data_IF_286149968587
#
_entry.id   IF_286149968587
#
_cell.length_a   1.000
_cell.length_b   1.000
_cell.length_c   1.000
_cell.angle_alpha   90.00
_cell.angle_beta   90.00
_cell.angle_gamma   90.00
#
_symmetry.space_group_name_H-M   'P 1'
#
loop_
_entity.id
_entity.type
_entity.pdbx_description
1 polymer ?
#
# COMPACT_ATOMS: atom_id res chain seq x y z
N UNK A 1 1.37 18.20 -8.82
CA UNK A 1 1.59 17.24 -7.73
C UNK A 1 1.29 16.39 -8.56
N UNK A 2 2.29 15.62 -8.96
CA UNK A 2 2.05 14.16 -9.84
C UNK A 2 1.60 12.91 -8.76
N UNK A 3 1.10 12.02 -9.12
CA UNK A 3 0.43 10.93 -8.75
C UNK A 3 0.29 9.98 -9.96
N UNK A 4 0.76 8.59 -9.62
CA UNK A 4 0.66 7.29 -10.27
C UNK A 4 -0.21 6.61 -10.17
N UNK A 5 -1.41 6.35 -11.23
CA UNK A 5 -2.79 6.31 -11.44
C UNK A 5 -3.05 4.52 -12.00
N UNK A 6 -3.81 3.86 -11.36
CA UNK A 6 -3.85 2.19 -11.92
C UNK A 6 -3.93 2.69 -13.15
N UNK A 7 -3.64 1.41 -13.83
CA UNK A 7 -3.54 0.99 -15.28
C UNK A 7 -4.64 -0.36 -15.29
N UNK A 8 -5.75 -0.34 -14.67
CA UNK A 8 -6.75 -1.19 -14.39
C UNK A 8 -7.90 -0.44 -15.11
N UNK A 9 -8.77 -2.48 -15.83
CA UNK A 9 -9.85 -2.21 -15.90
C UNK A 9 -11.38 -2.14 -15.02
N UNK A 10 -11.57 -0.81 -13.86
CA UNK A 10 -12.96 -0.92 -13.23
C UNK A 10 -13.59 0.16 -13.61
N UNK A 11 -14.97 0.34 -12.82
CA UNK A 11 -16.31 1.43 -13.68
C UNK A 11 -15.45 2.76 -12.82
N UNK A 12 -15.75 3.79 -13.87
CA UNK A 12 -15.46 5.06 -14.01
C UNK A 12 -15.54 5.99 -12.58
N UNK A 13 -16.71 5.12 -11.83
CA UNK A 13 -17.39 6.11 -10.47
C UNK A 13 -15.59 5.40 -9.09
N UNK A 14 -14.94 4.36 -9.77
CA UNK A 14 -13.99 4.06 -8.84
C UNK A 14 -12.65 5.19 -9.45
N UNK A 15 -12.27 6.00 -8.36
CA UNK A 15 -11.50 7.10 -8.05
C UNK A 15 -10.02 6.16 -7.21
N UNK A 16 -8.77 6.10 -7.78
CA UNK A 16 -8.00 5.76 -6.88
C UNK A 16 -6.61 6.51 -7.85
N UNK A 17 -5.15 6.23 -6.80
CA UNK A 17 -4.17 6.89 -7.08
C UNK A 17 -3.13 6.63 -5.86
N UNK A 18 -1.67 6.57 -6.29
CA UNK A 18 -0.32 6.90 -5.05
C UNK A 18 -0.39 7.97 -5.07
N UNK A 19 0.14 9.40 -4.38
CA UNK A 19 1.11 10.73 -4.59
C UNK A 19 1.88 9.79 -4.74
N UNK A 20 3.28 10.95 -5.04
CA UNK A 20 4.45 10.97 -5.12
C UNK A 20 5.26 11.64 -3.91
N UNK A 21 6.31 11.80 -3.45
CA UNK A 21 7.01 12.96 -2.77
C UNK A 21 7.03 14.13 -3.45
N UNK A 22 6.56 14.46 -4.51
CA UNK A 22 6.34 16.10 -4.90
C UNK A 22 4.93 17.02 -4.54
N UNK A 23 5.56 18.04 -3.97
CA UNK A 23 4.04 18.84 -4.60
C UNK A 23 4.02 19.07 -2.87
N UNK A 24 4.54 19.24 -2.05
CA UNK A 24 4.12 19.29 -0.66
C UNK A 24 5.49 20.73 -0.44
N UNK A 25 4.77 20.79 1.18
CA UNK A 25 5.67 22.08 2.05
C UNK A 25 6.94 20.98 2.92
N UNK A 26 7.06 20.33 3.21
CA UNK A 26 7.78 19.54 4.14
C UNK A 26 9.26 19.69 3.63
N UNK A 27 10.02 19.76 4.52
CA UNK A 27 11.70 20.07 4.36
C UNK A 27 12.43 19.02 4.20
N UNK A 28 13.83 18.95 4.02
CA UNK A 28 15.04 17.61 3.85
C UNK A 28 14.65 17.07 5.00
N UNK A 29 14.89 15.44 5.64
CA UNK A 29 15.13 14.82 4.34
C UNK A 29 13.47 14.17 3.46
N UNK A 30 12.95 14.98 4.67
CA UNK A 30 10.85 14.73 3.94
C UNK A 30 10.28 15.43 2.73
N UNK A 31 11.44 16.24 2.01
CA UNK A 31 11.09 17.00 0.83
C UNK A 31 9.84 15.83 -0.27
N UNK A 32 9.30 16.41 -0.42
CA UNK A 32 8.26 17.37 -0.11
C UNK A 32 7.02 16.89 0.86
N UNK A 33 6.33 16.30 -0.40
CA UNK A 33 4.68 15.63 0.10
C UNK A 33 4.81 14.30 1.03
N UNK A 34 5.18 14.77 2.11
CA UNK A 34 5.65 13.85 3.36
C UNK A 34 3.93 13.51 3.99
N UNK A 35 3.65 12.77 4.08
CA UNK A 35 1.72 12.47 4.74
C UNK A 35 2.03 11.86 5.92
N UNK A 36 3.35 11.32 6.71
CA UNK A 36 3.19 10.60 7.79
C UNK A 36 3.70 11.45 8.99
N UNK A 37 3.09 11.39 9.94
CA UNK A 37 3.43 12.05 10.71
C UNK A 37 4.11 11.58 12.22
N UNK A 38 4.49 10.42 12.45
CA UNK A 38 5.50 8.91 13.01
C UNK A 38 6.63 9.51 12.17
N UNK A 39 7.00 9.97 11.65
CA UNK A 39 8.66 9.99 10.78
C UNK A 39 9.63 10.84 11.74
N UNK A 40 8.92 11.88 12.15
CA UNK A 40 9.80 12.81 12.48
C UNK A 40 10.10 14.13 11.77
N UNK A 41 8.89 14.22 11.27
CA UNK A 41 8.90 15.65 10.51
C UNK A 41 8.04 16.47 11.15
N UNK A 42 8.52 18.10 11.12
CA UNK A 42 7.50 19.40 11.39
C UNK A 42 5.79 18.66 11.18
N UNK A 43 5.22 18.87 12.27
CA UNK A 43 3.68 18.35 12.58
C UNK A 43 3.06 19.34 11.58
N UNK A 44 3.21 20.49 11.04
CA UNK A 44 2.37 21.84 10.53
C UNK A 44 2.62 21.39 9.40
N UNK A 45 4.25 20.71 8.46
CA UNK A 45 4.03 20.59 7.10
C UNK A 45 3.71 19.27 6.69
N UNK A 46 3.41 18.65 7.58
CA UNK A 46 2.48 17.06 7.61
C UNK A 46 1.18 17.48 7.61
N UNK A 47 0.78 18.39 8.56
CA UNK A 47 -0.83 18.76 8.65
C UNK A 47 -0.90 19.49 7.17
N UNK A 48 -0.23 20.52 6.68
CA UNK A 48 -0.43 21.37 5.44
C UNK A 48 -0.67 20.17 4.23
N UNK A 49 0.39 19.56 4.14
CA UNK A 49 0.49 18.26 3.10
C UNK A 49 -0.71 17.64 3.26
N UNK A 50 -1.02 16.93 4.30
CA UNK A 50 -2.63 16.67 4.53
C UNK A 50 -3.60 17.11 4.05
N UNK A 51 -3.91 18.34 4.31
CA UNK A 51 -4.90 19.95 3.59
C UNK A 51 -4.48 19.67 1.84
N UNK A 52 -3.38 19.91 1.67
CA UNK A 52 -3.26 19.86 0.18
C UNK A 52 -3.64 18.62 -0.22
N UNK A 53 -3.77 17.88 0.17
CA UNK A 53 -3.96 15.76 -0.38
C UNK A 53 -5.47 16.41 -0.59
N UNK A 54 -6.43 16.84 0.29
CA UNK A 54 -7.86 16.74 0.37
C UNK A 54 -7.86 17.93 -0.91
N UNK A 55 -7.33 18.65 -0.53
CA UNK A 55 -8.34 20.43 -1.64
C UNK A 55 -7.21 19.81 -2.95
N UNK A 56 -6.54 19.25 -3.48
CA UNK A 56 -5.82 19.12 -4.93
C UNK A 56 -6.61 17.92 -5.41
N UNK A 57 -6.70 17.05 -4.80
CA UNK A 57 -7.60 16.27 -5.34
C UNK A 57 -9.10 16.21 -4.72
N UNK A 58 -9.83 17.11 -4.40
CA UNK A 58 -11.28 16.94 -4.67
C UNK A 58 -11.64 15.56 -3.81
N UNK A 59 -10.99 15.04 -2.93
CA UNK A 59 -11.46 14.01 -2.03
C UNK A 59 -12.69 14.71 -1.30
N UNK A 60 -13.64 13.50 -0.97
CA UNK A 60 -14.83 13.53 -0.70
C UNK A 60 -15.35 14.09 1.04
N UNK A 61 -14.15 13.91 1.96
CA UNK A 61 -13.70 14.27 2.80
C UNK A 61 -12.51 14.01 3.72
N UNK A 62 -11.89 14.57 4.49
CA UNK A 62 -10.24 14.52 5.04
C UNK A 62 -10.73 12.86 5.45
N UNK A 63 -9.82 11.77 4.93
CA UNK A 63 -9.31 10.53 5.06
C UNK A 63 -8.92 10.43 6.61
N UNK A 64 -9.78 8.76 7.22
CA UNK A 64 -8.53 8.59 7.89
C UNK A 64 -7.21 8.06 7.69
N UNK A 65 -5.85 8.75 8.47
CA UNK A 65 -4.90 8.01 8.63
C UNK A 65 -4.78 6.93 9.92
N UNK A 66 -4.34 5.84 9.65
CA UNK A 66 -4.16 5.01 10.47
C UNK A 66 -2.33 4.61 10.61
N UNK A 67 -2.62 4.52 12.30
CA UNK A 67 -1.67 4.00 12.79
C UNK A 67 -0.98 2.11 12.56
N UNK A 68 -0.44 2.82 11.53
CA UNK A 68 0.37 1.50 10.60
C UNK A 68 1.40 0.86 11.71
N UNK A 69 1.02 -0.56 12.08
CA UNK A 69 2.09 -1.43 12.92
C UNK A 69 2.02 -2.72 12.19
N UNK A 70 1.93 -2.90 11.41
CA UNK A 70 2.36 -3.56 10.45
C UNK A 70 1.29 -5.49 11.00
N UNK A 71 0.11 -5.68 11.28
CA UNK A 71 -0.40 -5.90 11.71
C UNK A 71 -1.49 -6.68 10.63
N UNK A 72 -2.71 -7.35 10.57
CA UNK A 72 -3.55 -8.14 9.84
C UNK A 72 -5.10 -7.11 10.04
N UNK A 73 -5.00 -6.10 10.96
CA UNK A 73 -6.45 -5.85 11.39
C UNK A 73 -6.43 -4.65 9.83
N UNK A 74 -7.99 -4.43 9.71
CA UNK A 74 -8.65 -4.02 8.33
C UNK A 74 -9.65 -2.75 9.53
N UNK A 75 -10.08 -2.07 9.36
CA UNK A 75 -11.22 -0.89 9.64
C UNK A 75 -12.11 -0.97 8.34
N UNK A 76 -13.37 -0.84 8.85
CA UNK A 76 -14.38 -0.66 7.67
C UNK A 76 -14.74 0.82 8.10
N UNK A 77 -14.86 1.68 7.00
CA UNK A 77 -15.18 3.32 7.40
C UNK A 77 -16.82 2.96 6.56
N UNK A 78 -17.42 4.35 7.21
CA UNK A 78 -16.95 5.08 8.16
C UNK A 78 -17.03 4.63 9.60
N UNK A 79 -16.00 4.84 10.54
CA UNK A 79 -15.44 4.22 11.55
C UNK A 79 -15.69 5.29 13.03
N UNK A 80 -16.52 4.97 13.66
CA UNK A 80 -17.16 5.29 14.69
C UNK A 80 -16.02 5.06 16.23
N UNK A 81 -15.13 3.97 16.35
CA UNK A 81 -14.40 3.66 17.34
C UNK A 81 -12.78 4.65 17.46
N UNK A 82 -12.11 4.66 18.42
CA UNK A 82 -11.22 5.20 18.40
C UNK A 82 -9.79 4.72 18.95
N UNK A 83 -9.91 3.60 18.60
CA UNK A 83 -8.26 2.16 18.26
C UNK A 83 -8.39 2.30 16.64
N UNK A 84 -7.16 3.67 16.00
CA UNK A 84 -6.77 3.51 14.37
C UNK A 84 -5.61 2.72 14.09
N UNK A 85 -5.43 1.87 15.22
CA UNK A 85 -3.87 0.82 14.79
C UNK A 85 -4.47 -0.68 13.93
N UNK A 86 -4.40 -0.20 12.47
CA UNK A 86 -4.64 -1.17 11.38
C UNK A 86 -3.54 -1.14 10.19
N UNK A 87 -4.31 -1.90 9.42
CA UNK A 87 -3.24 -1.94 8.50
C UNK A 87 -3.61 -2.13 6.93
N UNK A 88 -5.38 -1.97 7.21
CA UNK A 88 -6.26 -1.55 6.27
C UNK A 88 -7.33 -1.35 6.02
N UNK A 89 -8.01 -0.56 5.17
CA UNK A 89 -9.44 -0.32 4.94
C UNK A 89 -10.30 -0.38 4.41
N UNK A 90 -11.50 -1.05 4.64
CA UNK A 90 -12.56 -0.79 3.94
C UNK A 90 -13.59 -0.32 3.82
N UNK A 91 -14.65 -0.28 2.72
CA UNK A 91 -15.45 0.14 2.90
C UNK A 91 -17.03 -0.27 1.26
N UNK A 92 -18.04 -0.07 1.79
CA UNK A 92 -18.99 -0.31 0.81
C UNK A 92 -19.67 0.94 0.41
N UNK A 93 -19.47 2.37 1.24
CA UNK A 93 -20.02 3.21 1.03
C UNK A 93 -19.46 4.33 -0.38
N UNK A 94 -20.20 5.35 -1.13
CA UNK A 94 -19.57 5.96 -1.58
C UNK A 94 -18.98 7.16 -0.85
N UNK A 95 -18.43 7.66 -1.54
CA UNK A 95 -17.82 8.92 -0.78
C UNK A 95 -16.64 8.77 0.56
N UNK A 96 -16.80 7.61 0.88
CA UNK A 96 -15.43 6.89 1.80
C UNK A 96 -14.25 6.78 0.88
N UNK A 97 -13.18 7.55 2.07
CA UNK A 97 -11.74 7.42 1.09
C UNK A 97 -11.43 6.03 1.83
N UNK A 98 -10.69 4.85 1.55
CA UNK A 98 -9.76 4.04 1.95
C UNK A 98 -8.08 4.93 1.48
N UNK A 99 -7.37 4.80 2.54
CA UNK A 99 -6.28 5.16 2.66
C UNK A 99 -4.92 4.33 3.09
N UNK A 100 -3.84 4.39 2.35
CA UNK A 100 -2.56 3.81 3.36
C UNK A 100 -1.16 4.61 2.87
N UNK A 101 -0.15 4.49 4.17
CA UNK A 101 0.98 5.16 3.97
C UNK A 101 1.86 4.45 3.57
N UNK A 102 2.80 4.17 2.79
CA UNK A 102 4.05 3.40 2.54
C UNK A 102 5.15 4.15 2.28
N UNK A 103 6.32 3.49 2.36
CA UNK A 103 7.72 3.89 1.83
C UNK A 103 8.45 2.68 1.69
N UNK A 104 8.12 1.86 0.48
CA UNK A 104 8.89 0.47 0.00
C UNK A 104 7.80 -0.71 0.73
N UNK A 105 7.35 -0.50 1.72
CA UNK A 105 6.02 -1.79 1.74
C UNK A 105 4.90 -1.56 0.37
N UNK A 106 4.32 -2.79 0.44
CA UNK A 106 3.28 -2.54 -0.78
C UNK A 106 1.94 -2.30 -0.49
N UNK A 107 1.31 -0.92 -1.36
CA UNK A 107 0.13 -1.10 -0.87
C UNK A 107 -0.62 -1.75 -1.93
N UNK A 108 -1.14 -1.98 -1.51
CA UNK A 108 -2.64 -3.21 -2.42
C UNK A 108 -4.21 -2.07 -2.09
N UNK A 109 -4.48 -2.05 -3.67
CA UNK A 109 -5.70 -1.30 -3.77
C UNK A 109 -6.38 -2.65 -4.63
N UNK A 110 -7.79 -2.40 -3.70
CA UNK A 110 -9.12 -3.43 -3.84
C UNK A 110 -10.72 -2.69 -4.33
N UNK A 111 -10.89 -3.26 -5.53
CA UNK A 111 -12.13 -3.37 -5.73
C UNK A 111 -12.98 -4.19 -6.52
N UNK A 112 -14.22 -4.56 -6.48
CA UNK A 112 -15.13 -5.20 -7.22
C UNK A 112 -15.40 -4.99 -8.44
N UNK A 113 -15.53 -5.76 -9.31
CA UNK A 113 -16.38 -5.79 -10.96
C UNK A 113 -17.31 -4.65 -11.19
N UNK A 114 -18.65 -4.45 -9.79
CA UNK A 114 -19.38 -3.59 -9.82
C UNK A 114 -18.74 -2.23 -9.07
N UNK A 115 -17.90 -2.21 -8.76
CA UNK A 115 -17.39 -0.87 -8.23
C UNK A 115 -18.05 -0.64 -6.90
N UNK A 116 -18.95 -1.39 -6.23
CA UNK A 116 -20.12 -1.29 -4.89
C UNK A 116 -18.80 -1.10 -3.82
N UNK A 117 -17.61 -1.95 -3.70
CA UNK A 117 -16.79 -2.29 -2.60
C UNK A 117 -15.48 -1.79 -2.81
N UNK A 118 -14.45 -1.07 -1.90
CA UNK A 118 -12.91 -0.53 -2.10
C UNK A 118 -12.47 -1.04 -0.88
N UNK A 119 -11.48 -1.26 -1.29
CA UNK A 119 -10.25 -1.57 0.40
C UNK A 119 -8.90 -1.23 0.17
N UNK A 120 -8.33 -0.74 0.83
CA UNK A 120 -6.99 -0.26 0.59
C UNK A 120 -5.59 -0.80 1.59
N UNK A 121 -4.82 -1.64 1.26
CA UNK A 121 -4.17 -2.58 2.48
C UNK A 121 -2.67 -2.05 2.41
N UNK A 122 -2.11 -1.89 3.56
CA UNK A 122 -0.65 -1.73 3.89
C UNK A 122 0.05 -2.90 3.73
N UNK A 123 0.85 -4.00 2.83
CA UNK A 123 1.20 -4.80 2.73
C UNK A 123 2.77 -5.00 3.15
N UNK A 124 3.21 -4.57 3.85
CA UNK A 124 4.40 -4.40 4.70
C UNK A 124 4.81 -5.97 4.77
N UNK A 125 6.16 -6.78 4.17
CA UNK A 125 6.36 -8.03 4.72
C UNK A 125 5.77 -8.91 5.64
N UNK A 126 6.15 -8.05 6.84
CA UNK A 126 5.51 -9.08 7.80
C UNK A 126 3.59 -8.79 8.04
N UNK A 127 3.18 -7.81 7.89
CA UNK A 127 1.62 -7.74 7.48
C UNK A 127 1.04 -8.96 5.89
N UNK A 128 2.14 -8.69 5.13
CA UNK A 128 1.75 -9.53 3.90
C UNK A 128 2.30 -10.78 4.43
N UNK A 129 3.23 -11.49 5.07
CA UNK A 129 3.02 -12.93 5.65
C UNK A 129 2.43 -13.57 6.50
N UNK A 130 1.87 -12.66 7.84
CA UNK A 130 0.53 -13.01 8.60
C UNK A 130 -0.50 -12.96 7.87
N UNK A 131 -0.87 -12.03 6.84
CA UNK A 131 -2.39 -12.63 6.12
C UNK A 131 -3.28 -11.23 6.05
N UNK A 132 -2.64 -10.24 5.66
CA UNK A 132 -3.27 -8.54 5.51
C UNK A 132 -4.09 -8.79 4.55
N UNK A 133 -3.58 -9.16 3.32
CA UNK A 133 -4.72 -9.34 1.82
C UNK A 133 -5.72 -9.74 2.39
N UNK A 134 -5.66 -11.39 2.64
CA UNK A 134 -6.71 -12.68 3.31
C UNK A 134 -7.60 -11.54 3.95
N UNK A 135 -7.21 -11.00 5.53
CA UNK A 135 -8.22 -10.23 6.30
C UNK A 135 -8.63 -8.87 5.55
N UNK A 136 -8.13 -8.52 4.54
CA UNK A 136 -8.54 -7.56 3.62
C UNK A 136 -10.08 -7.72 2.99
N UNK A 137 -9.57 -9.07 2.39
CA UNK A 137 -10.37 -10.13 1.00
C UNK A 137 -11.66 -10.63 2.34
N UNK A 138 -11.49 -10.72 3.17
CA UNK A 138 -12.73 -11.35 3.76
C UNK A 138 -13.65 -10.16 4.39
N UNK A 139 -13.12 -8.86 3.95
CA UNK A 139 -14.14 -7.79 4.57
C UNK A 139 -15.37 -7.68 3.03
N UNK A 140 -14.85 -7.98 1.88
CA UNK A 140 -15.81 -7.96 0.78
C UNK A 140 -16.61 -8.88 0.84
N UNK A 141 -18.01 -8.35 0.17
CA UNK A 141 -19.14 -9.41 0.31
C UNK A 141 -19.58 -10.08 -1.54
N UNK A 142 -18.62 -9.75 -2.02
CA UNK A 142 -18.31 -10.08 -3.55
C UNK A 142 -17.39 -11.59 -3.14
N UNK A 143 -17.96 -12.16 -4.61
CA UNK A 143 -16.65 -13.41 -4.36
C UNK A 143 -15.69 -13.07 -4.97
N UNK A 144 -14.35 -13.56 -4.73
CA UNK A 144 -13.00 -13.32 -4.87
C UNK A 144 -12.49 -13.50 -6.44
N UNK A 145 -13.49 -14.11 -7.14
CA UNK A 145 -13.40 -13.73 -8.53
C UNK A 145 -13.86 -12.49 -9.14
N UNK A 146 -14.69 -11.62 -8.59
CA UNK A 146 -15.06 -10.83 -8.51
C UNK A 146 -14.04 -9.71 -8.75
N UNK A 147 -13.50 -9.78 -7.34
CA UNK A 147 -12.39 -9.10 -6.77
C UNK A 147 -11.21 -8.33 -7.73
N UNK A 148 -10.97 -7.37 -7.68
CA UNK A 148 -9.90 -6.42 -8.62
C UNK A 148 -8.72 -6.17 -8.03
N UNK A 149 -7.83 -6.24 -8.23
CA UNK A 149 -6.47 -5.64 -7.34
C UNK A 149 -5.48 -4.89 -8.21
N UNK A 150 -4.95 -4.07 -7.38
CA UNK A 150 -3.58 -3.11 -7.64
C UNK A 150 -2.59 -2.86 -6.80
N UNK A 151 -1.45 -3.17 -7.53
CA UNK A 151 -0.59 -2.73 -6.23
C UNK A 151 0.28 -1.17 -7.08
N UNK A 152 0.50 -1.06 -5.88
CA UNK A 152 1.08 0.49 -5.86
C UNK A 152 2.83 0.57 -5.91
N UNK A 153 3.40 1.52 -6.07
CA UNK A 153 4.60 1.52 -5.88
C UNK A 153 5.43 1.06 -4.26
N UNK A 154 6.19 -0.13 -4.66
CA UNK A 154 6.88 -0.50 -3.29
C UNK A 154 8.18 -0.96 -3.63
N UNK A 155 8.96 -1.43 -3.15
CA UNK A 155 10.81 -1.83 -3.32
C UNK A 155 10.40 -2.91 -4.05
N UNK A 156 10.97 -2.73 -5.06
CA UNK A 156 11.08 -3.46 -6.41
C UNK A 156 12.28 -5.25 -5.87
N UNK A 157 12.19 -6.03 -6.87
CA UNK A 157 12.73 -7.41 -6.46
C UNK A 157 13.97 -7.46 -6.52
N UNK A 158 14.86 -6.03 -6.64
CA UNK A 158 16.36 -6.15 -6.98
C UNK A 158 16.89 -5.49 -6.07
N UNK A 159 16.31 -4.49 -5.22
CA UNK A 159 16.41 -4.08 -4.04
C UNK A 159 15.61 -4.42 -2.47
N UNK A 160 15.19 -5.12 -2.70
CA UNK A 160 14.25 -5.79 -1.27
C UNK A 160 15.16 -7.02 -0.68
N UNK A 161 16.23 -6.69 -0.46
CA UNK A 161 17.16 -8.02 0.35
C UNK A 161 16.41 -7.70 1.69
N UNK A 162 16.52 -9.21 1.76
CA UNK A 162 16.06 -9.71 3.23
C UNK A 162 17.35 -11.10 3.34
N UNK A 163 16.70 -11.37 5.40
CA UNK A 163 17.68 -12.94 5.20
C UNK A 163 17.03 -14.40 5.30
N UNK A 164 17.51 -15.03 5.41
CA UNK A 164 16.91 -16.65 5.21
C UNK A 164 15.55 -16.53 6.33
N UNK A 165 15.90 -16.34 7.15
CA UNK A 165 14.59 -15.83 8.34
C UNK A 165 13.28 -15.27 7.73
N UNK A 166 13.29 -14.41 6.94
CA UNK A 166 12.05 -13.69 6.15
C UNK A 166 11.78 -15.42 5.02
N UNK A 167 12.24 -15.53 4.17
CA UNK A 167 11.68 -16.65 3.35
C UNK A 167 11.36 -18.40 4.10
N UNK A 168 11.76 -18.40 5.62
CA UNK A 168 11.32 -19.36 6.43
C UNK A 168 10.54 -19.26 6.61
N UNK A 169 9.70 -18.03 6.88
CA UNK A 169 8.23 -17.31 7.59
C UNK A 169 7.23 -17.38 6.43
N UNK A 170 7.70 -16.98 5.36
CA UNK A 170 6.86 -16.98 4.40
C UNK A 170 6.17 -18.34 3.94
N UNK A 171 7.63 -19.00 3.45
CA UNK A 171 7.45 -20.70 3.35
C UNK A 171 6.76 -21.73 4.38
N UNK A 172 6.67 -21.21 5.65
CA UNK A 172 5.82 -22.17 6.64
C UNK A 172 4.77 -22.02 6.49
N UNK A 173 3.55 -20.61 5.71
CA UNK A 173 2.74 -20.25 5.56
C UNK A 173 2.14 -20.84 3.71
N UNK A 174 3.41 -20.81 2.92
CA UNK A 174 3.23 -21.45 1.79
C UNK A 174 4.36 -21.94 0.87
N UNK A 175 4.97 -23.48 1.15
CA UNK A 175 5.91 -23.44 0.24
C UNK A 175 6.67 -22.95 -1.14
N UNK A 176 5.36 -22.10 -1.66
CA UNK A 176 5.66 -21.47 -3.05
C UNK A 176 6.46 -20.33 -3.10
N UNK A 177 6.32 -19.73 -1.51
CA UNK A 177 6.64 -18.50 -1.50
C UNK A 177 8.15 -18.46 -1.85
N UNK A 178 9.06 -19.54 -1.47
CA UNK A 178 10.06 -19.87 -2.02
C UNK A 178 10.48 -19.27 -3.87
N UNK A 179 9.63 -19.10 -4.63
CA UNK A 179 10.04 -19.14 -5.13
C UNK A 179 10.50 -17.63 -6.13
N UNK A 180 9.74 -16.61 -5.42
CA UNK A 180 9.95 -15.45 -4.96
C UNK A 180 10.98 -14.64 -4.36
N UNK A 181 12.15 -15.45 -4.02
CA UNK A 181 13.27 -15.22 -3.33
C UNK A 181 14.50 -15.70 -4.43
N UNK A 182 15.45 -14.99 -4.04
CA UNK A 182 16.89 -15.43 -5.11
C UNK A 182 18.01 -15.18 -4.04
N UNK A 183 19.67 -15.78 -4.07
CA UNK A 183 20.30 -15.42 -3.66
C UNK A 183 20.78 -14.11 -4.26
N UNK A 184 21.20 -12.93 -2.91
CA UNK A 184 21.52 -12.13 -3.33
C UNK A 184 23.18 -12.30 -4.45
N UNK A 185 23.48 -11.45 -5.53
CA UNK A 185 24.78 -11.97 -6.27
C UNK A 185 25.92 -10.96 -5.20
N UNK A 186 25.83 -9.81 -4.83
CA UNK A 186 26.50 -8.86 -4.41
C UNK A 186 27.00 -9.79 -2.27
N UNK A 187 26.10 -10.31 -1.80
CA UNK A 187 26.17 -10.27 -0.33
C UNK A 187 26.04 -11.88 -0.12
N UNK A 188 26.73 -12.70 -0.08
CA UNK A 188 26.62 -14.43 0.30
C UNK A 188 25.63 -14.29 1.67
N UNK A 189 24.94 -15.07 1.82
CA UNK A 189 24.12 -15.73 2.43
C UNK A 189 22.60 -13.90 3.03
N UNK A 190 22.85 -13.37 2.22
CA UNK A 190 21.43 -12.88 1.73
C UNK A 190 20.62 -12.89 0.52
N UNK A 191 19.29 -12.21 0.41
CA UNK A 191 18.36 -12.43 -1.15
C UNK A 191 17.60 -12.17 -1.33
N UNK A 192 17.39 -11.38 -2.14
CA UNK A 192 16.34 -10.73 -2.85
C UNK A 192 14.84 -10.72 -3.21
N UNK A 193 14.06 -10.76 -2.45
CA UNK A 193 12.81 -10.96 -2.41
C UNK A 193 12.05 -10.12 -3.67
N UNK A 194 10.46 -10.10 -3.90
CA UNK A 194 9.59 -10.19 -4.66
C UNK A 194 8.69 -9.84 -4.13
N UNK A 195 8.24 -8.59 -3.82
CA UNK A 195 6.72 -8.67 -2.38
C UNK A 195 5.64 -8.06 -3.61
N UNK A 196 5.50 -8.35 -4.59
CA UNK A 196 4.60 -8.19 -5.59
C UNK A 196 4.58 -9.60 -6.03
N UNK A 197 5.34 -10.57 -6.81
CA UNK A 197 5.39 -12.36 -6.51
C UNK A 197 4.41 -12.91 -5.23
N UNK A 198 4.80 -12.20 -4.31
CA UNK A 198 4.08 -13.27 -3.14
C UNK A 198 2.81 -13.01 -2.78
N UNK A 199 2.65 -11.49 -3.10
CA UNK A 199 0.92 -11.11 -3.07
C UNK A 199 0.04 -11.59 -4.54
N UNK A 200 0.70 -11.54 -5.09
CA UNK A 200 0.26 -12.27 -6.34
C UNK A 200 -0.32 -13.77 -5.99
N UNK A 201 0.98 -14.59 -5.56
CA UNK A 201 0.70 -15.95 -5.41
C UNK A 201 -0.34 -16.05 -4.39
N UNK A 202 -0.83 -14.92 -2.78
CA UNK A 202 -1.46 -15.19 -2.40
C UNK A 202 -2.83 -14.68 -2.61
N UNK A 203 -3.31 -13.68 -3.63
CA UNK A 203 -4.68 -13.39 -3.99
C UNK A 203 -4.54 -14.56 -4.60
N UNK A 204 -4.18 -15.13 -5.88
CA UNK A 204 -4.27 -16.68 -6.69
C UNK A 204 -5.13 -17.52 -5.84
N UNK A 205 -3.97 -17.73 -4.71
CA UNK A 205 -4.93 -18.69 -4.21
C UNK A 205 -6.10 -18.75 -3.32
N UNK A 206 -6.75 -16.89 -2.95
CA UNK A 206 -8.04 -16.89 -2.65
C UNK A 206 -9.56 -17.04 -4.11
N UNK A 207 -8.21 -17.37 -5.05
CA UNK A 207 -8.80 -17.37 -6.31
C UNK A 207 -9.32 -15.69 -7.02
N UNK A 208 -8.76 -15.05 -6.09
CA UNK A 208 -8.30 -13.40 -6.93
C UNK A 208 -7.47 -13.40 -8.37
N UNK A 209 -7.60 -13.19 -9.61
CA UNK A 209 -6.31 -13.39 -10.68
C UNK A 209 -6.14 -12.11 -12.07
N UNK A 210 -7.31 -10.91 -11.43
CA UNK A 210 -7.24 -9.54 -11.87
C UNK A 210 -6.56 -8.78 -11.32
N UNK A 211 -5.11 -8.73 -11.03
CA UNK A 211 -3.87 -7.96 -10.77
C UNK A 211 -3.53 -7.70 -11.49
N UNK A 212 -2.71 -5.92 -11.34
CA UNK A 212 -2.59 -4.93 -12.41
C UNK A 212 -1.74 -4.28 -11.21
N UNK A 213 -0.48 -3.21 -11.95
CA UNK A 213 0.41 -3.02 -10.73
C UNK A 213 1.58 -3.57 -11.49
N UNK A 214 2.89 -3.42 -10.13
CA UNK A 214 3.96 -4.10 -10.46
C UNK A 214 5.23 -3.49 -11.46
N UNK A 215 5.19 -1.79 -11.44
CA UNK A 215 5.65 -1.36 -12.91
C UNK A 215 6.85 -0.68 -12.07
N UNK A 216 6.54 -0.01 -10.76
CA UNK A 216 7.75 1.03 -9.93
C UNK A 216 8.56 -0.14 -8.94
N UNK A 217 10.07 1.16 -8.30
CA UNK A 217 10.62 0.51 -7.11
C UNK A 217 11.07 1.63 -6.50
N UNK A 218 10.51 2.25 -5.52
CA UNK A 218 10.41 2.82 -4.88
C UNK A 218 12.15 3.07 -4.34
N UNK A 219 12.86 2.31 -4.23
CA UNK A 219 13.99 2.69 -4.20
C UNK A 219 15.12 2.74 -4.92
N UNK A 220 14.59 2.67 -6.18
CA UNK A 220 15.06 3.02 -7.46
C UNK A 220 14.44 4.59 -8.01
N UNK A 221 13.45 4.45 -8.35
CA UNK A 221 13.19 5.73 -8.54
C UNK A 221 12.44 7.18 -7.61
N UNK A 222 14.38 7.40 -7.51
CA UNK A 222 14.53 8.62 -5.67
C UNK A 222 13.44 9.50 -5.88
N UNK A 223 13.40 10.09 -6.87
CA UNK A 223 12.91 11.61 -7.71
C UNK A 223 11.63 11.70 -7.61
N UNK A 224 10.78 10.39 -7.63
CA UNK A 224 9.75 9.94 -7.53
C UNK A 224 8.97 9.63 -6.47
N UNK A 225 9.68 8.84 -5.81
CA UNK A 225 9.33 7.98 -4.46
C UNK A 225 10.50 8.25 -3.21
N UNK A 226 9.74 7.98 -1.90
CA UNK A 226 10.35 8.40 -0.55
C UNK A 226 10.37 6.69 -0.48
N UNK A 227 11.86 6.43 0.11
CA UNK A 227 12.32 4.98 0.48
C UNK A 227 13.09 5.04 1.44
N UNK A 228 12.09 3.88 2.59
CA UNK A 228 12.65 4.18 4.12
C UNK A 228 14.45 3.27 3.73
N UNK A 229 14.50 2.12 2.57
CA UNK A 229 15.34 1.28 2.58
C UNK A 229 16.63 2.09 2.48
N UNK A 230 16.52 3.16 1.38
CA UNK A 230 17.64 3.91 0.91
C UNK A 230 17.94 4.86 1.69
N UNK A 231 16.85 6.14 2.53
CA UNK A 231 16.89 6.85 3.24
C UNK A 231 16.97 6.79 4.70
N UNK A 232 16.66 6.22 5.21
CA UNK A 232 16.45 5.64 6.84
C UNK A 232 15.17 6.45 7.25
N UNK A 233 16.01 7.94 7.17
CA UNK A 233 14.60 8.85 7.94
C UNK A 233 14.46 9.81 6.51
N UNK A 234 12.74 9.36 6.52
CA UNK A 234 12.07 10.24 5.37
C UNK A 234 10.67 10.09 5.25
N UNK A 235 10.09 10.60 4.16
CA UNK A 235 8.55 10.67 4.15
C UNK A 235 7.81 9.42 3.77
N UNK A 236 6.45 9.62 3.51
CA UNK A 236 5.74 9.24 3.20
C UNK A 236 4.61 8.92 2.48
N UNK A 237 4.57 7.89 0.84
CA UNK A 237 3.60 8.52 -0.07
C UNK A 237 2.08 8.09 0.73
N UNK A 238 0.87 8.69 0.25
CA UNK A 238 -0.77 7.36 0.33
C UNK A 238 -1.41 6.97 -0.94
N UNK A 239 -1.71 5.81 -0.88
CA UNK A 239 -2.42 4.87 -1.76
C UNK A 239 -3.30 5.60 -1.54
N UNK A 240 -4.36 5.95 -2.07
CA UNK A 240 -6.03 6.09 -1.90
C UNK A 240 -7.11 5.24 -3.22
N UNK A 241 -8.35 5.08 -2.15
CA UNK A 241 -9.63 4.53 -3.12
C UNK A 241 -10.47 5.33 -2.61
N UNK A 242 -11.49 5.01 -3.09
CA UNK A 242 -13.11 5.32 -3.26
C UNK A 242 -13.75 4.99 -3.95
N UNK A 243 -15.02 5.28 -3.59
CA UNK A 243 -16.11 5.43 -4.51
C UNK A 243 -16.91 6.84 -4.72
N UNK A 244 -16.88 6.87 -6.34
CA UNK A 244 -17.35 8.21 -6.38
C UNK A 244 -19.01 8.23 -6.04
N UNK A 245 -19.52 9.32 -5.68
CA UNK A 245 -21.61 9.40 -5.97
C UNK A 245 -21.44 10.29 -6.92
#
# INVERSE_FOLDING_TARGET
>A
MKTIVPNWNVPPHIQAFTTTREGGVSLPPFESFNLGDHVEDDKSAVKTNRTLLVEKFNLPHFPLFLTQTHSTRVITVPYEGNNFEADAVYTNQPNQVCLVMTADCLPVLFTNKQGTEVAAAHAGWRGLCDGVLEETVKCFQSAPEEIIAWFGPAIGPNAFQVGKEVIEQFMAFDPIAETAFRPDPNEPGKYLGNLYQIATQRLNKLGITQIYGEEHCTFTEKETFFSYRRDGKTGRMASLIWIKK
#
